data_IF_768303754898
#
_entry.id   IF_768303754898
#
_cell.length_a   1.000
_cell.length_b   1.000
_cell.length_c   1.000
_cell.angle_alpha   90.00
_cell.angle_beta   90.00
_cell.angle_gamma   90.00
#
_symmetry.space_group_name_H-M   'P 1'
#
loop_
_entity.id
_entity.type
_entity.pdbx_description
1 polymer ?
#
# COMPACT_ATOMS: atom_id res chain seq x y z
N UNK A 1 -31.24 0.10 -12.12
CA UNK A 1 -29.62 0.10 -11.89
C UNK A 1 -29.45 -0.46 -10.39
N UNK A 2 -29.71 -1.83 -9.65
CA UNK A 2 -29.42 -2.61 -8.40
C UNK A 2 -27.49 -2.29 -8.63
N UNK A 3 -27.03 -1.46 -7.52
CA UNK A 3 -25.95 -1.32 -6.87
C UNK A 3 -25.48 -2.74 -6.52
N UNK A 4 -24.93 -3.55 -6.84
CA UNK A 4 -24.44 -4.66 -6.05
C UNK A 4 -24.01 -4.06 -4.62
N UNK A 5 -24.90 -4.88 -3.75
CA UNK A 5 -24.12 -5.08 -2.20
C UNK A 5 -22.65 -5.57 -1.93
N UNK A 6 -21.69 -5.11 -1.19
CA UNK A 6 -20.59 -5.55 -0.76
C UNK A 6 -20.81 -6.84 -0.12
N UNK A 7 -21.79 -7.21 -0.20
CA UNK A 7 -22.45 -8.57 0.49
C UNK A 7 -22.33 -9.88 -0.59
N UNK A 8 -22.33 -9.40 -1.92
CA UNK A 8 -22.40 -10.08 -3.02
C UNK A 8 -20.97 -10.80 -3.52
N UNK A 9 -19.94 -9.93 -3.22
CA UNK A 9 -18.62 -10.61 -3.70
C UNK A 9 -18.14 -11.20 -3.01
N UNK A 10 -17.91 -12.30 -3.24
CA UNK A 10 -16.86 -13.61 -2.60
C UNK A 10 -15.60 -13.11 -2.16
N UNK A 11 -15.30 -12.59 -1.57
CA UNK A 11 -14.27 -12.22 -0.76
C UNK A 11 -13.24 -13.13 -0.53
N UNK A 12 -13.90 -13.96 0.46
CA UNK A 12 -12.62 -15.20 0.59
C UNK A 12 -11.89 -15.55 -0.67
N UNK A 13 -12.64 -15.88 -1.92
CA UNK A 13 -12.47 -16.14 -3.22
C UNK A 13 -10.85 -15.22 -3.14
N UNK A 14 -11.42 -14.32 -3.54
CA UNK A 14 -10.35 -13.00 -4.01
C UNK A 14 -9.10 -12.76 -2.69
N UNK A 15 -9.48 -13.43 -1.00
CA UNK A 15 -8.31 -12.99 -0.40
C UNK A 15 -7.62 -14.52 -0.29
N UNK A 16 -8.16 -15.45 -1.03
CA UNK A 16 -7.29 -16.74 -1.19
C UNK A 16 -6.33 -16.56 -2.53
N UNK A 17 -6.79 -15.76 -3.48
CA UNK A 17 -6.22 -15.43 -5.06
C UNK A 17 -5.08 -14.82 -4.78
N UNK A 18 -5.34 -13.81 -3.76
CA UNK A 18 -4.48 -12.43 -3.86
C UNK A 18 -2.98 -12.95 -2.62
N UNK A 19 -3.01 -14.08 -2.27
CA UNK A 19 -1.89 -14.96 -1.39
C UNK A 19 -2.19 -15.24 -0.01
N UNK A 20 -3.30 -15.77 0.36
CA UNK A 20 -4.02 -16.29 1.76
C UNK A 20 -4.42 -15.43 2.50
N UNK A 21 -4.60 -13.76 2.63
CA UNK A 21 -4.61 -12.83 3.22
C UNK A 21 -6.09 -13.07 4.03
N UNK A 22 -6.48 -12.61 4.33
CA UNK A 22 -7.65 -12.30 5.47
C UNK A 22 -9.01 -11.85 4.66
N UNK A 23 -10.41 -12.09 4.61
CA UNK A 23 -11.49 -10.87 3.62
C UNK A 23 -11.28 -9.50 4.26
N UNK A 24 -11.16 -9.74 5.60
CA UNK A 24 -11.19 -8.71 6.49
C UNK A 24 -10.04 -7.51 5.42
N UNK A 25 -9.02 -7.69 5.43
CA UNK A 25 -7.65 -7.44 5.10
C UNK A 25 -8.17 -6.77 3.59
N UNK A 26 -8.73 -7.30 2.60
CA UNK A 26 -9.09 -7.45 1.63
C UNK A 26 -10.20 -5.83 1.19
N UNK A 27 -11.33 -6.46 2.22
CA UNK A 27 -12.62 -5.57 2.08
C UNK A 27 -11.92 -4.06 2.43
N UNK A 28 -10.93 -3.94 3.57
CA UNK A 28 -10.60 -2.84 3.98
C UNK A 28 -9.73 -2.13 3.24
N UNK A 29 -9.16 -2.46 2.63
CA UNK A 29 -7.69 -2.37 1.52
C UNK A 29 -8.49 -1.72 0.39
N UNK A 30 -9.84 -2.44 -0.03
CA UNK A 30 -10.69 -1.97 -1.24
C UNK A 30 -11.35 -0.75 -0.60
N UNK A 31 -12.10 -0.95 0.40
CA UNK A 31 -12.81 0.39 0.75
C UNK A 31 -12.18 1.62 1.39
N UNK A 32 -10.55 1.52 1.29
CA UNK A 32 -9.83 2.78 1.22
C UNK A 32 -9.29 3.30 0.34
N UNK A 33 -9.22 1.91 -1.38
CA UNK A 33 -8.85 2.75 -2.24
C UNK A 33 -9.79 3.27 -2.78
N UNK A 34 -11.39 2.54 -2.60
CA UNK A 34 -12.74 2.63 -2.99
C UNK A 34 -12.62 4.78 -2.73
N UNK A 35 -12.80 4.90 -1.36
CA UNK A 35 -12.95 5.88 -0.03
C UNK A 35 -11.48 6.87 -0.93
N UNK A 36 -10.42 6.58 -1.40
CA UNK A 36 -9.49 7.29 -1.76
C UNK A 36 -9.43 8.24 -3.15
N UNK A 37 -9.84 6.96 -4.23
CA UNK A 37 -10.02 7.58 -5.37
C UNK A 37 -10.85 7.19 -6.82
N UNK A 38 -11.50 6.86 -5.99
CA UNK A 38 -13.31 6.71 -7.27
C UNK A 38 -14.18 7.47 -7.01
N UNK A 39 -14.63 8.44 -7.90
CA UNK A 39 -15.56 9.42 -8.11
C UNK A 39 -17.26 8.94 -7.98
N UNK A 40 -17.62 9.32 -7.44
CA UNK A 40 -19.43 9.13 -7.50
C UNK A 40 -19.48 7.62 -7.43
N UNK A 41 -18.73 7.04 -6.05
CA UNK A 41 -18.60 5.60 -4.92
C UNK A 41 -19.59 5.14 -4.63
N UNK A 42 -20.80 6.32 -4.33
CA UNK A 42 -22.11 5.62 -4.35
C UNK A 42 -23.14 4.80 -5.01
N UNK A 43 -23.03 5.07 -6.37
CA UNK A 43 -23.51 4.71 -7.47
C UNK A 43 -23.01 3.53 -8.31
N UNK A 44 -21.56 3.56 -8.11
CA UNK A 44 -20.30 2.38 -9.14
C UNK A 44 -20.51 1.04 -8.29
N UNK A 45 -21.26 -0.18 -9.19
CA UNK A 45 -20.95 -0.92 -9.00
C UNK A 45 -19.58 -1.87 -8.66
N UNK A 46 -19.18 -2.80 -7.87
CA UNK A 46 -18.00 -3.61 -7.48
C UNK A 46 -17.33 -3.88 -8.89
N UNK A 47 -17.83 -4.29 -9.63
CA UNK A 47 -17.15 -4.50 -11.34
C UNK A 47 -16.47 -2.97 -11.64
N UNK A 48 -17.79 -2.37 -11.83
CA UNK A 48 -17.36 -0.96 -11.84
C UNK A 48 -16.28 -0.02 -11.24
N UNK A 49 -16.06 0.28 -10.35
CA UNK A 49 -14.76 0.50 -9.64
C UNK A 49 -14.03 -0.59 -9.97
N UNK A 50 -13.69 -1.49 -9.85
CA UNK A 50 -12.61 -2.41 -10.12
C UNK A 50 -12.25 -1.80 -11.46
N UNK A 51 -12.96 -1.96 -12.30
CA UNK A 51 -12.75 -1.56 -13.79
C UNK A 51 -12.01 0.32 -13.76
N UNK A 52 -12.39 1.05 -12.84
CA UNK A 52 -11.93 2.24 -13.11
C UNK A 52 -10.34 2.13 -12.30
N UNK A 53 -10.42 1.43 -11.34
CA UNK A 53 -9.31 1.53 -10.38
C UNK A 53 -7.94 1.07 -11.40
N UNK A 54 -8.26 0.05 -12.42
CA UNK A 54 -7.76 -0.80 -13.32
C UNK A 54 -7.02 0.14 -14.22
N UNK A 55 -7.97 1.16 -14.94
CA UNK A 55 -7.88 2.08 -16.29
C UNK A 55 -7.56 2.92 -15.95
N UNK A 56 -7.66 3.88 -14.43
CA UNK A 56 -7.75 5.46 -14.20
C UNK A 56 -6.49 5.43 -12.46
N UNK A 57 -6.40 4.55 -12.00
CA UNK A 57 -5.45 4.98 -11.06
C UNK A 57 -4.63 3.96 -10.82
N UNK A 58 -4.58 2.72 -11.30
CA UNK A 58 -3.27 1.66 -11.79
C UNK A 58 -2.15 2.86 -12.72
N UNK A 59 -2.69 3.33 -13.33
CA UNK A 59 -1.58 3.97 -14.50
C UNK A 59 -0.48 5.16 -13.60
N UNK A 60 -1.44 5.64 -12.56
CA UNK A 60 -1.15 6.91 -12.29
C UNK A 60 -0.27 6.37 -11.21
N UNK A 61 -0.30 5.41 -10.57
CA UNK A 61 0.77 4.19 -9.59
C UNK A 61 1.42 4.08 -10.11
N UNK A 62 1.90 3.28 -10.82
CA UNK A 62 2.97 3.13 -11.59
C UNK A 62 4.05 4.05 -11.96
N UNK A 63 3.23 5.32 -12.91
CA UNK A 63 4.08 6.41 -13.25
C UNK A 63 4.63 7.13 -12.36
N UNK A 64 4.20 7.61 -10.83
CA UNK A 64 4.92 7.35 -10.16
C UNK A 64 5.63 7.00 -9.12
N UNK A 65 5.61 5.42 -9.24
CA UNK A 65 6.47 4.42 -8.57
C UNK A 65 8.08 4.50 -9.68
N UNK A 66 7.95 4.70 -10.91
CA UNK A 66 9.22 5.00 -11.73
C UNK A 66 9.61 6.12 -11.92
N UNK A 67 8.67 7.47 -11.19
CA UNK A 67 9.19 8.80 -10.90
C UNK A 67 10.27 8.49 -9.63
N UNK A 68 9.78 7.75 -8.68
CA UNK A 68 10.12 7.45 -7.43
C UNK A 68 11.66 6.52 -7.79
N UNK A 69 11.59 6.05 -8.59
CA UNK A 69 12.57 5.00 -8.73
C UNK A 69 13.76 5.44 -9.51
N UNK A 70 13.31 6.67 -10.65
CA UNK A 70 14.02 7.60 -11.26
C UNK A 70 15.03 8.63 -10.61
N UNK A 71 14.20 9.08 -9.70
CA UNK A 71 14.78 10.26 -8.89
C UNK A 71 16.05 9.89 -7.58
N UNK A 72 15.56 8.09 -7.21
CA UNK A 72 16.57 7.75 -6.15
C UNK A 72 17.35 7.11 -7.02
N UNK A 73 17.73 7.48 -8.40
CA UNK A 73 18.87 6.93 -9.01
C UNK A 73 20.12 7.62 -8.94
N UNK A 74 20.52 8.43 -7.96
CA UNK A 74 21.67 9.30 -7.33
C UNK A 74 21.64 9.54 -6.06
N UNK A 75 21.96 8.16 -4.73
CA UNK A 75 22.41 7.55 -4.16
C UNK A 75 23.44 6.79 -4.37
N UNK A 76 24.62 7.00 -4.56
CA UNK A 76 25.57 6.58 -4.36
C UNK A 76 25.71 5.77 -3.16
N UNK A 77 26.19 4.40 -3.16
CA UNK A 77 26.23 3.62 -1.50
C UNK A 77 26.06 3.95 -0.45
N UNK A 78 24.82 4.07 0.43
CA UNK A 78 24.85 4.57 1.49
C UNK A 78 25.90 3.58 2.23
N UNK A 79 27.71 4.35 1.95
CA UNK A 79 28.46 4.32 3.00
C UNK A 79 27.94 5.12 3.84
N UNK A 80 27.05 4.61 4.81
CA UNK A 80 26.79 4.87 6.46
C UNK A 80 27.99 5.07 7.12
N UNK A 81 28.82 5.74 7.64
CA UNK A 81 29.59 5.94 8.64
C UNK A 81 28.80 5.96 9.54
N UNK A 82 27.98 4.78 9.84
CA UNK A 82 27.45 4.69 11.75
C UNK A 82 28.60 4.29 12.37
N UNK A 83 28.78 5.78 12.74
CA UNK A 83 29.48 6.17 14.03
C UNK A 83 28.95 4.95 14.85
N UNK A 84 29.42 4.19 15.31
CA UNK A 84 29.14 3.39 16.10
C UNK A 84 29.66 3.65 17.50
N UNK A 85 28.59 4.30 18.30
CA UNK A 85 29.04 4.97 19.20
C UNK A 85 29.30 3.29 20.38
N UNK A 86 30.21 3.20 20.72
CA UNK A 86 30.26 2.11 21.80
C UNK A 86 29.47 2.66 22.77
N UNK A 87 28.50 1.90 23.70
CA UNK A 87 28.01 2.17 24.87
C UNK A 87 28.84 2.50 25.96
N UNK A 88 29.87 1.91 26.12
CA UNK A 88 30.86 2.31 27.08
C UNK A 88 31.42 3.83 27.29
N UNK A 89 31.32 4.50 25.75
CA UNK A 89 31.53 5.60 25.81
C UNK A 89 30.87 6.74 26.31
N UNK A 90 29.42 6.51 26.25
CA UNK A 90 27.81 7.02 26.64
C UNK A 90 27.72 7.06 28.80
N UNK A 91 28.13 5.54 29.09
CA UNK A 91 28.13 4.86 30.04
C UNK A 91 29.65 5.26 31.02
N UNK A 92 30.59 5.76 31.68
CA UNK A 92 31.22 6.05 32.35
C UNK A 92 30.98 4.81 33.20
N UNK A 93 32.14 3.78 33.26
CA UNK A 93 32.11 2.48 34.42
C UNK A 93 32.53 3.41 35.51
N UNK A 94 31.32 3.50 36.44
CA UNK A 94 31.61 3.96 37.93
C UNK A 94 32.29 2.48 38.66
N UNK A 95 33.43 1.94 38.74
CA UNK A 95 33.94 1.14 39.01
C UNK A 95 34.79 2.00 40.37
N UNK A 96 34.30 1.82 41.55
CA UNK A 96 34.61 2.18 42.94
C UNK A 96 36.50 1.53 42.77
#
# INVERSE_FOLDING_TARGET
>A
MQVEDASDVDWEEIAHTIGGVTPCYVQMHYHKLKVAKVPLRQSMSFCETIDFLYSSVLPKFEELLRHSQTESGETESREDPQEHFLLSEIFEDEDD
#
